data_IF_020380313987
#
_entry.id   IF_020380313987
#
_cell.length_a   1.000
_cell.length_b   1.000
_cell.length_c   1.000
_cell.angle_alpha   90.00
_cell.angle_beta   90.00
_cell.angle_gamma   90.00
#
_symmetry.space_group_name_H-M   'P 1'
#
loop_
_entity.id
_entity.type
_entity.pdbx_description
1 polymer ?
#
# COMPACT_ATOMS: atom_id res chain seq x y z
N UNK A 1 -16.24 24.91 -7.22
CA UNK A 1 -16.02 23.57 -6.70
C UNK A 1 -16.83 23.52 -5.51
N UNK A 2 -17.26 21.83 -5.37
CA UNK A 2 -17.38 21.49 -3.95
C UNK A 2 -16.47 20.88 -3.49
N UNK A 3 -16.81 21.02 -2.20
CA UNK A 3 -15.15 20.55 -0.77
C UNK A 3 -15.87 19.21 -0.50
N UNK A 4 -15.01 17.98 -1.59
CA UNK A 4 -15.21 16.20 -1.21
C UNK A 4 -14.47 15.73 0.44
N UNK A 5 -14.29 16.85 0.86
CA UNK A 5 -13.19 16.11 2.52
C UNK A 5 -14.52 15.57 3.26
N UNK A 6 -15.42 15.49 3.36
CA UNK A 6 -16.42 14.52 4.15
C UNK A 6 -16.34 13.40 3.68
N UNK A 7 -16.71 13.30 2.12
CA UNK A 7 -16.74 12.00 1.59
C UNK A 7 -15.49 11.29 1.72
N UNK A 8 -14.38 11.77 0.98
CA UNK A 8 -12.91 11.09 0.99
C UNK A 8 -12.99 10.88 2.40
N UNK A 9 -12.91 11.20 3.75
CA UNK A 9 -13.04 10.64 5.15
C UNK A 9 -13.69 9.47 5.48
N UNK A 10 -14.93 9.87 5.16
CA UNK A 10 -16.30 8.25 5.33
C UNK A 10 -16.14 7.10 4.67
N UNK A 11 -15.48 7.22 3.32
CA UNK A 11 -14.81 6.41 2.63
C UNK A 11 -13.85 5.42 2.63
N UNK A 12 -12.39 6.48 3.32
CA UNK A 12 -11.37 6.20 3.91
C UNK A 12 -11.70 4.93 5.16
N UNK A 13 -12.79 5.46 5.98
CA UNK A 13 -13.37 4.66 7.43
C UNK A 13 -14.21 3.11 6.79
N UNK A 14 -14.70 3.72 5.50
CA UNK A 14 -15.27 2.51 4.76
C UNK A 14 -14.71 1.65 4.60
N UNK A 15 -13.74 1.57 3.64
CA UNK A 15 -12.94 0.66 3.26
C UNK A 15 -11.75 -0.05 4.40
N UNK A 16 -11.51 0.76 5.61
CA UNK A 16 -10.31 0.21 6.38
C UNK A 16 -9.35 0.95 5.16
N UNK A 17 -9.03 1.52 4.73
CA UNK A 17 -8.05 1.90 4.45
C UNK A 17 -7.37 3.74 5.42
N UNK A 18 -6.37 4.15 4.61
CA UNK A 18 -5.66 5.77 4.60
C UNK A 18 -6.34 6.36 3.80
N UNK A 19 -5.55 7.38 3.02
CA UNK A 19 -5.43 8.61 2.04
C UNK A 19 -5.76 8.17 0.73
N UNK A 20 -5.70 6.79 0.80
CA UNK A 20 -5.70 5.92 -1.01
C UNK A 20 -7.11 5.66 -1.45
N UNK A 21 -7.90 6.67 -1.50
CA UNK A 21 -9.32 6.74 -1.62
C UNK A 21 -8.87 7.38 -2.90
N UNK A 22 -9.84 6.88 -4.45
CA UNK A 22 -9.95 7.82 -4.95
C UNK A 22 -11.52 8.32 -5.89
N UNK A 23 -11.89 9.13 -6.54
CA UNK A 23 -13.02 9.75 -6.11
C UNK A 23 -13.31 10.09 -7.81
N UNK A 24 -14.22 9.47 -8.42
CA UNK A 24 -14.13 9.92 -10.33
C UNK A 24 -14.61 11.60 -9.94
N UNK A 25 -14.10 11.91 -10.98
CA UNK A 25 -13.93 13.66 -10.97
C UNK A 25 -15.29 14.03 -12.04
N UNK A 26 -16.08 12.92 -12.79
CA UNK A 26 -16.56 13.21 -13.68
C UNK A 26 -17.95 13.17 -12.91
N UNK A 27 -18.16 12.31 -11.67
CA UNK A 27 -19.58 12.23 -10.90
C UNK A 27 -19.47 13.07 -9.71
N UNK A 28 -18.60 14.13 -9.61
CA UNK A 28 -18.35 14.81 -8.18
C UNK A 28 -19.77 15.39 -7.66
N UNK A 29 -20.64 15.62 -8.67
CA UNK A 29 -21.82 16.22 -8.33
C UNK A 29 -22.61 14.98 -7.19
N UNK A 30 -22.91 13.97 -7.60
CA UNK A 30 -22.97 12.69 -7.52
C UNK A 30 -22.60 12.27 -6.19
N UNK A 31 -20.97 12.14 -6.01
CA UNK A 31 -20.52 12.51 -5.13
C UNK A 31 -20.62 13.18 -3.55
N UNK A 32 -20.88 14.29 -3.98
CA UNK A 32 -21.14 15.32 -2.97
C UNK A 32 -22.36 15.33 -2.34
N UNK A 33 -23.22 14.72 -3.07
CA UNK A 33 -24.86 15.03 -2.44
C UNK A 33 -24.75 13.20 -1.42
N UNK A 34 -23.30 12.58 -1.51
CA UNK A 34 -23.51 11.46 -0.66
C UNK A 34 -23.45 12.11 1.30
N UNK A 35 -23.91 11.49 2.01
CA UNK A 35 -23.64 12.38 3.22
C UNK A 35 -23.56 11.95 4.50
N UNK A 36 -24.62 9.83 3.86
CA UNK A 36 -23.91 8.64 5.33
C UNK A 36 -23.03 7.77 4.35
N UNK A 37 -22.53 7.08 5.72
CA UNK A 37 -22.20 5.72 4.97
C UNK A 37 -22.70 4.90 4.49
N UNK A 38 -24.08 4.88 4.59
CA UNK A 38 -24.51 3.90 3.79
C UNK A 38 -24.62 4.06 2.17
N UNK A 39 -24.60 5.50 2.10
CA UNK A 39 -24.47 6.00 0.34
C UNK A 39 -23.32 5.90 0.08
N UNK A 40 -21.99 6.01 0.87
CA UNK A 40 -20.73 5.66 0.45
C UNK A 40 -20.24 4.01 0.17
N UNK A 41 -20.94 3.50 1.14
CA UNK A 41 -21.02 2.16 0.41
C UNK A 41 -21.66 1.99 -0.88
N UNK A 42 -22.82 2.33 -1.36
CA UNK A 42 -23.62 2.73 -2.35
C UNK A 42 -22.42 2.67 -3.74
N UNK A 43 -21.78 3.98 -3.62
CA UNK A 43 -20.64 4.40 -4.48
C UNK A 43 -19.36 3.51 -4.55
N UNK A 44 -19.54 3.09 -3.82
CA UNK A 44 -18.32 1.95 -3.48
C UNK A 44 -18.81 0.69 -4.61
N UNK A 45 -19.64 0.27 -4.28
CA UNK A 45 -20.26 -0.73 -5.12
C UNK A 45 -20.39 -0.19 -6.67
N UNK A 46 -21.26 0.55 -6.85
CA UNK A 46 -21.06 1.04 -8.41
C UNK A 46 -19.74 1.69 -8.75
N UNK A 47 -18.64 1.80 -8.09
CA UNK A 47 -17.33 1.42 -8.64
C UNK A 47 -16.87 3.24 -8.88
N UNK A 48 -18.03 4.00 -8.27
CA UNK A 48 -17.41 5.66 -8.41
C UNK A 48 -16.19 5.81 -7.58
N UNK A 49 -16.11 5.28 -6.64
CA UNK A 49 -15.04 5.49 -5.40
C UNK A 49 -14.88 3.95 -5.62
N UNK A 50 -12.71 4.27 -5.45
CA UNK A 50 -12.49 2.84 -5.55
C UNK A 50 -11.26 3.20 -4.97
N UNK A 51 -10.83 2.32 -4.08
CA UNK A 51 -9.60 1.97 -3.14
C UNK A 51 -8.46 1.78 -4.46
N UNK A 52 -7.18 2.79 -4.49
CA UNK A 52 -5.82 2.80 -4.83
C UNK A 52 -5.46 1.41 -4.50
N UNK A 53 -4.93 0.68 -5.35
CA UNK A 53 -3.81 0.12 -5.09
C UNK A 53 -2.57 0.17 -4.39
N UNK A 54 -1.92 -0.46 -4.10
CA UNK A 54 -0.81 -0.60 -3.18
C UNK A 54 0.37 0.03 -4.04
N UNK A 55 1.47 1.06 -3.66
CA UNK A 55 2.39 1.06 -4.27
C UNK A 55 3.30 -0.05 -4.32
N UNK A 56 3.59 -0.81 -5.26
CA UNK A 56 4.47 -2.06 -5.50
C UNK A 56 6.11 -1.71 -5.24
N UNK A 57 6.27 -2.69 -3.82
CA UNK A 57 7.82 -3.04 -3.24
C UNK A 57 8.54 -4.04 -3.88
N UNK A 58 9.22 -4.15 -5.05
CA UNK A 58 9.56 -5.56 -5.55
C UNK A 58 10.72 -6.27 -4.50
N UNK A 59 10.35 -7.50 -4.55
CA UNK A 59 11.18 -8.14 -4.17
C UNK A 59 12.16 -8.96 -4.38
N UNK A 60 11.74 -9.21 -5.77
CA UNK A 60 12.64 -10.50 -6.82
C UNK A 60 14.51 -9.82 -6.87
N UNK A 61 14.50 -8.32 -6.26
CA UNK A 61 16.14 -8.24 -6.03
C UNK A 61 17.10 -9.04 -4.90
N UNK A 62 16.08 -8.81 -3.63
CA UNK A 62 16.58 -9.37 -2.59
C UNK A 62 16.65 -11.14 -2.65
N UNK A 63 15.15 -11.81 -2.90
CA UNK A 63 15.29 -13.02 -3.89
C UNK A 63 16.21 -13.78 -4.39
N UNK A 64 16.97 -12.98 -5.32
CA UNK A 64 18.00 -13.12 -6.08
C UNK A 64 19.33 -13.48 -5.43
N UNK A 65 19.41 -12.19 -4.58
CA UNK A 65 20.51 -12.11 -3.63
C UNK A 65 20.48 -13.05 -2.60
N UNK A 66 19.10 -13.57 -2.03
CA UNK A 66 19.39 -14.16 -1.36
C UNK A 66 19.77 -16.08 -1.46
N UNK A 67 19.09 -16.38 -2.70
CA UNK A 67 19.38 -17.25 -3.67
C UNK A 67 20.95 -17.40 -3.66
N UNK A 68 21.98 -16.31 -4.50
CA UNK A 68 22.90 -16.63 -4.62
C UNK A 68 24.18 -16.49 -3.63
N UNK A 69 23.33 -15.72 -2.57
CA UNK A 69 24.00 -16.11 -1.15
C UNK A 69 24.23 -17.57 -0.42
N UNK A 70 22.38 -17.88 -0.72
CA UNK A 70 22.54 -19.36 -0.11
C UNK A 70 23.68 -20.63 -0.97
N UNK A 71 24.00 -20.06 -2.31
CA UNK A 71 25.02 -20.72 -3.19
C UNK A 71 26.63 -20.22 -2.83
N UNK A 72 26.97 -19.98 -1.52
CA UNK A 72 28.02 -19.11 -1.22
C UNK A 72 28.40 -18.19 -2.24
N UNK A 73 27.86 -17.09 -3.15
CA UNK A 73 28.56 -16.65 -4.15
C UNK A 73 28.75 -14.64 -3.57
N UNK A 74 28.56 -14.86 -2.54
CA UNK A 74 28.20 -13.36 -1.39
C UNK A 74 28.81 -13.51 0.12
N UNK A 75 29.89 -14.41 0.12
CA UNK A 75 30.11 -15.00 1.70
C UNK A 75 31.78 -15.09 2.02
N UNK A 76 32.32 -14.22 1.01
CA UNK A 76 33.57 -13.87 1.16
C UNK A 76 34.04 -13.03 2.13
N UNK A 77 35.53 -12.76 2.77
CA UNK A 77 36.06 -12.20 3.59
C UNK A 77 35.72 -11.06 3.59
N UNK A 78 35.55 -9.91 2.49
CA UNK A 78 35.41 -8.41 2.45
C UNK A 78 34.27 -8.35 2.50
N UNK A 79 33.34 -9.54 2.56
CA UNK A 79 31.83 -8.73 2.72
C UNK A 79 31.05 -9.17 4.40
N UNK A 80 32.29 -9.97 5.10
CA UNK A 80 31.87 -10.23 6.65
C UNK A 80 31.94 -8.72 7.23
N UNK A 81 31.25 -8.57 7.98
CA UNK A 81 31.17 -7.30 9.02
C UNK A 81 30.55 -8.26 10.89
N UNK A 82 31.57 -7.52 11.36
CA UNK A 82 31.54 -8.23 12.75
C UNK A 82 32.60 -9.03 12.85
N UNK A 83 32.49 -9.83 14.26
CA UNK A 83 33.13 -11.05 14.67
C UNK A 83 32.72 -12.18 14.39
N UNK A 84 33.38 -13.20 14.06
CA UNK A 84 33.02 -14.89 14.62
C UNK A 84 31.93 -14.88 15.37
N UNK A 85 32.06 -14.76 16.24
CA UNK A 85 30.93 -14.69 17.49
C UNK A 85 30.01 -14.16 17.62
N UNK A 86 29.93 -12.55 16.63
CA UNK A 86 28.68 -11.87 16.80
C UNK A 86 27.66 -12.69 15.78
N UNK A 87 28.48 -13.46 14.76
CA UNK A 87 27.25 -13.51 13.47
C UNK A 87 27.31 -15.09 14.08
N UNK A 88 27.71 -16.20 14.91
CA UNK A 88 27.75 -17.25 15.24
C UNK A 88 27.56 -17.41 16.42
N UNK A 89 27.08 -16.93 17.22
CA UNK A 89 27.21 -17.20 18.68
C UNK A 89 28.04 -18.75 19.38
N UNK A 90 29.28 -18.85 20.24
CA UNK A 90 28.97 -20.67 20.88
C UNK A 90 27.95 -20.61 21.65
#
# INVERSE_FOLDING_TARGET
MSMLRLQKRLASSVLLCGKKVWLDPNKTNEIASANSRQQIRKLIRDGQIIWKPVTVYSRARCWKNTLTCRKSRHMGIGKLKGTANARMPK
#
